data_IF_979598680255
#
_entry.id   IF_979598680255
#
_cell.length_a   1.000
_cell.length_b   1.000
_cell.length_c   1.000
_cell.angle_alpha   90.00
_cell.angle_beta   90.00
_cell.angle_gamma   90.00
#
_symmetry.space_group_name_H-M   'P 1'
#
loop_
_entity.id
_entity.type
_entity.pdbx_description
1 polymer ?
#
# COMPACT_ATOMS: atom_id res chain seq x y z
N UNK A 1 -2.01 -7.29 12.75
CA UNK A 1 -3.15 -6.83 13.00
C UNK A 1 -3.02 -5.54 13.35
N UNK A 2 -3.19 -3.94 12.30
CA UNK A 2 -2.96 -2.47 12.13
C UNK A 2 -4.06 -1.61 13.52
N UNK A 3 -3.87 -1.20 13.80
CA UNK A 3 -4.65 -0.47 14.69
C UNK A 3 -4.73 1.53 14.14
N UNK A 4 -5.52 1.80 14.64
CA UNK A 4 -6.09 3.28 14.48
C UNK A 4 -5.30 3.93 15.35
N UNK A 5 -4.41 4.70 14.60
CA UNK A 5 -2.99 5.32 15.40
C UNK A 5 -1.70 5.16 15.47
N UNK A 6 -1.36 3.89 14.85
CA UNK A 6 -0.57 3.02 14.48
C UNK A 6 0.17 3.62 13.18
N UNK A 7 1.31 3.43 13.27
CA UNK A 7 2.50 3.84 12.19
C UNK A 7 1.97 2.85 11.30
N UNK A 8 1.96 3.18 10.20
CA UNK A 8 1.46 1.96 8.93
C UNK A 8 2.85 1.08 9.08
N UNK A 9 3.07 -0.35 8.95
CA UNK A 9 4.38 -0.86 8.48
C UNK A 9 4.92 -0.49 7.24
N UNK A 10 6.26 0.04 7.26
CA UNK A 10 6.45 0.57 5.76
C UNK A 10 7.45 -0.34 5.04
N UNK A 11 7.00 -0.38 4.04
CA UNK A 11 7.30 -1.72 3.03
C UNK A 11 7.66 -0.98 2.08
N UNK A 12 8.67 -1.89 1.09
CA UNK A 12 8.96 -1.84 -0.58
C UNK A 12 8.35 -3.49 -1.35
N UNK A 13 7.59 -2.75 -2.49
CA UNK A 13 7.06 -4.25 -2.87
C UNK A 13 6.95 -3.94 -4.64
N UNK A 14 7.40 -4.63 -5.47
CA UNK A 14 6.99 -4.90 -7.11
C UNK A 14 5.18 -4.07 -6.85
N UNK A 15 5.56 -3.01 -8.28
CA UNK A 15 3.94 -2.90 -8.61
C UNK A 15 4.54 -2.87 -9.97
N UNK A 16 3.35 -2.61 -10.73
CA UNK A 16 3.14 -2.32 -12.15
C UNK A 16 4.20 -1.16 -12.70
N UNK A 17 4.27 -0.64 -12.50
CA UNK A 17 5.41 0.22 -12.87
C UNK A 17 6.59 0.41 -12.33
N UNK A 18 7.32 -0.45 -11.68
CA UNK A 18 8.14 -0.91 -10.65
C UNK A 18 8.15 -0.59 -9.10
N UNK A 19 9.24 -0.87 -8.50
CA UNK A 19 9.21 -0.57 -7.51
C UNK A 19 8.02 0.41 -6.63
N UNK A 20 8.10 0.30 -5.63
CA UNK A 20 6.95 1.04 -4.85
C UNK A 20 7.43 0.63 -3.26
N UNK A 21 7.51 2.19 -3.07
CA UNK A 21 7.91 2.35 -1.45
C UNK A 21 6.71 3.41 -0.52
N UNK A 22 6.20 2.52 0.41
CA UNK A 22 5.56 3.18 1.33
C UNK A 22 5.60 4.57 1.77
N UNK A 23 7.06 4.70 2.21
CA UNK A 23 8.03 6.07 3.08
C UNK A 23 8.11 6.72 2.08
N UNK A 24 8.73 6.87 0.61
CA UNK A 24 8.77 7.61 -0.12
C UNK A 24 7.21 7.83 -1.29
N UNK A 25 6.50 7.66 -0.55
CA UNK A 25 4.60 8.16 -0.93
C UNK A 25 4.15 9.05 0.11
N UNK A 26 4.66 8.54 1.37
CA UNK A 26 4.09 9.65 2.58
C UNK A 26 4.47 10.57 2.50
N UNK A 27 6.16 11.11 1.71
CA UNK A 27 6.62 12.33 2.07
C UNK A 27 5.93 13.05 1.07
N UNK A 28 5.23 12.77 -0.13
CA UNK A 28 4.24 13.56 -1.09
C UNK A 28 2.75 13.86 -0.67
N UNK A 29 2.54 12.80 0.20
CA UNK A 29 0.96 13.18 1.11
C UNK A 29 0.50 12.25 1.19
N UNK A 30 -1.06 11.83 2.02
CA UNK A 30 -1.58 10.96 2.39
C UNK A 30 -1.68 9.80 1.35
N UNK A 31 -1.59 8.58 1.76
CA UNK A 31 -1.68 7.62 0.91
C UNK A 31 -2.89 6.55 1.65
N UNK A 32 -3.70 6.06 0.41
CA UNK A 32 -4.64 5.24 0.87
C UNK A 32 -4.16 3.84 -0.01
N UNK A 33 -3.95 3.05 0.83
CA UNK A 33 -3.47 1.56 0.58
C UNK A 33 -4.69 0.43 0.49
N UNK A 34 -5.29 -0.76 -0.26
CA UNK A 34 -6.62 -1.52 -0.23
C UNK A 34 -5.81 -2.51 -0.73
N UNK A 35 -6.31 -3.46 -0.51
CA UNK A 35 -6.37 -4.83 -1.04
C UNK A 35 -7.22 -5.28 -1.81
N UNK A 36 -7.95 -6.08 -2.72
CA UNK A 36 -8.52 -7.36 -3.29
C UNK A 36 -7.83 -8.67 -3.49
N UNK A 37 -8.99 -9.35 -3.44
CA UNK A 37 -8.78 -10.98 -3.47
C UNK A 37 -8.30 -11.74 -3.89
N UNK A 38 -8.24 -11.21 -5.56
CA UNK A 38 -7.51 -11.81 -6.96
C UNK A 38 -8.02 -10.92 -8.25
N UNK A 39 -6.91 -10.39 -8.78
CA UNK A 39 -7.21 -9.95 -10.23
C UNK A 39 -8.58 -11.18 -11.13
N UNK A 40 -9.37 -10.76 -12.21
CA UNK A 40 -9.77 -11.05 -12.99
C UNK A 40 -11.44 -12.08 -12.28
N UNK A 41 -11.47 -11.97 -11.50
CA UNK A 41 -12.22 -12.44 -10.34
C UNK A 41 -13.77 -11.53 -10.04
N UNK A 42 -15.41 -11.88 -10.98
CA UNK A 42 -16.30 -11.17 -10.64
C UNK A 42 -16.51 -11.27 -9.01
N UNK A 43 -17.09 -9.96 -8.76
CA UNK A 43 -17.43 -9.73 -7.17
C UNK A 43 -18.51 -10.38 -6.70
#
# INVERSE_FOLDING_TARGET
MIAVGEKAPLFVAEGTQGEVSLGALLERGPVVVYFFPKANTPG
#
